data_IF_694829344468
#
_entry.id   IF_694829344468
#
_cell.length_a   1.000
_cell.length_b   1.000
_cell.length_c   1.000
_cell.angle_alpha   90.00
_cell.angle_beta   90.00
_cell.angle_gamma   90.00
#
_symmetry.space_group_name_H-M   'P 1'
#
loop_
_entity.id
_entity.type
_entity.pdbx_description
1 polymer ?
#
# COMPACT_ATOMS: atom_id res chain seq x y z
N UNK A 1 -36.30 -23.75 -9.04
CA UNK A 1 -36.54 -22.72 -8.23
C UNK A 1 -35.19 -22.59 -7.97
N UNK A 2 -34.56 -21.91 -8.26
CA UNK A 2 -32.92 -21.55 -8.44
C UNK A 2 -33.35 -19.94 -7.72
N UNK A 3 -33.15 -20.11 -6.23
CA UNK A 3 -32.70 -18.91 -5.67
C UNK A 3 -31.34 -18.38 -5.86
N UNK A 4 -30.83 -17.60 -6.73
CA UNK A 4 -29.31 -17.17 -6.90
C UNK A 4 -28.91 -16.37 -4.94
N UNK A 5 -28.15 -17.34 -4.37
CA UNK A 5 -27.54 -17.03 -3.74
C UNK A 5 -27.02 -15.27 -3.46
N UNK A 6 -27.34 -14.61 -2.76
CA UNK A 6 -27.09 -13.00 -3.09
C UNK A 6 -25.78 -13.22 -2.47
N UNK A 7 -24.86 -13.07 -2.72
CA UNK A 7 -23.37 -13.10 -2.11
C UNK A 7 -22.93 -11.66 -1.44
N UNK A 8 -23.41 -11.27 -0.62
CA UNK A 8 -22.94 -10.16 0.18
C UNK A 8 -21.51 -10.04 0.64
N UNK A 9 -21.28 -9.14 -0.01
CA UNK A 9 -19.30 -9.07 0.49
C UNK A 9 -19.47 -7.54 1.04
N UNK A 10 -18.61 -7.62 1.74
CA UNK A 10 -18.37 -6.91 3.06
C UNK A 10 -17.68 -5.48 2.20
N UNK A 11 -18.25 -4.82 3.05
CA UNK A 11 -17.61 -3.45 2.00
C UNK A 11 -16.61 -2.56 3.16
N UNK A 12 -15.45 -2.82 2.51
CA UNK A 12 -13.72 -2.07 2.88
C UNK A 12 -13.67 -1.11 2.86
N UNK A 13 -14.89 -0.11 2.44
CA UNK A 13 -14.44 1.16 1.44
C UNK A 13 -14.14 2.11 2.96
N UNK A 14 -14.22 2.31 3.83
CA UNK A 14 -13.91 3.14 5.07
C UNK A 14 -13.13 2.61 6.29
N UNK A 15 -12.28 1.15 5.47
CA UNK A 15 -11.25 1.03 6.75
C UNK A 15 -10.65 1.48 6.78
N UNK A 16 -9.14 1.27 7.63
CA UNK A 16 -7.91 1.65 7.68
C UNK A 16 -6.83 0.31 7.67
N UNK A 17 -5.76 0.55 6.75
CA UNK A 17 -4.87 -0.41 6.99
C UNK A 17 -3.88 -0.16 8.29
N UNK A 18 -3.37 -0.72 8.86
CA UNK A 18 -2.49 -0.58 10.00
C UNK A 18 -0.95 -0.42 9.07
N UNK A 19 -0.11 0.69 9.25
CA UNK A 19 1.09 0.52 8.26
C UNK A 19 2.40 0.25 9.64
N UNK A 20 2.92 -0.64 9.33
CA UNK A 20 4.12 -0.79 10.06
C UNK A 20 5.37 -0.41 9.49
N UNK A 21 5.98 -0.57 8.48
CA UNK A 21 7.18 0.25 7.29
C UNK A 21 7.28 0.50 6.20
N UNK A 22 7.80 1.54 5.85
CA UNK A 22 7.90 2.36 6.55
C UNK A 22 6.92 3.42 6.88
N UNK A 23 6.79 3.82 8.56
CA UNK A 23 5.98 4.79 8.67
C UNK A 23 6.49 6.11 7.96
N UNK A 24 5.33 7.29 8.29
CA UNK A 24 5.14 8.40 7.74
C UNK A 24 6.64 9.34 8.58
N UNK A 25 7.27 9.90 7.46
CA UNK A 25 8.90 11.08 7.60
C UNK A 25 9.93 9.66 8.53
N UNK A 26 9.80 8.86 8.15
CA UNK A 26 10.90 7.79 8.29
C UNK A 26 12.06 7.94 7.85
N UNK A 27 12.91 8.47 8.27
CA UNK A 27 14.62 8.59 7.64
C UNK A 27 14.79 7.41 7.28
N UNK A 28 15.44 6.31 6.72
CA UNK A 28 16.25 5.10 6.22
C UNK A 28 17.98 5.31 5.72
N UNK A 29 18.24 4.37 6.72
CA UNK A 29 20.50 4.11 6.41
C UNK A 29 20.06 3.17 5.52
N UNK A 30 19.44 2.48 4.72
CA UNK A 30 19.58 1.44 3.52
C UNK A 30 18.68 1.53 2.39
N UNK A 31 19.23 0.77 1.28
CA UNK A 31 18.81 1.07 0.42
C UNK A 31 17.48 -0.56 -0.04
N UNK A 32 17.68 -1.47 0.85
CA UNK A 32 17.14 -2.20 1.07
C UNK A 32 15.86 -2.15 1.96
N UNK A 33 14.49 -1.71 0.96
CA UNK A 33 13.39 -1.74 1.61
C UNK A 33 12.60 -3.26 1.46
N UNK A 34 11.84 -3.11 3.06
CA UNK A 34 10.90 -4.30 3.21
C UNK A 34 9.34 -3.18 3.97
N UNK A 35 8.28 -2.93 2.84
CA UNK A 35 7.02 -2.43 3.11
C UNK A 35 6.19 -3.81 3.56
N UNK A 36 5.75 -3.05 5.16
CA UNK A 36 4.47 -4.04 5.88
C UNK A 36 3.66 -3.06 5.98
N UNK A 37 2.45 -3.97 6.62
CA UNK A 37 1.32 -3.62 7.19
C UNK A 37 0.55 -4.89 7.65
N UNK A 38 -0.36 -4.22 8.38
CA UNK A 38 -1.31 -5.71 9.10
C UNK A 38 -2.56 -6.11 7.77
N UNK A 39 -2.51 -7.13 7.85
CA UNK A 39 -3.78 -7.64 7.52
C UNK A 39 -4.95 -6.93 7.62
N UNK A 40 -5.59 -6.76 6.56
CA UNK A 40 -7.21 -5.85 6.75
C UNK A 40 -7.78 -7.08 6.73
N UNK A 41 -9.06 -7.84 7.59
CA UNK A 41 -10.49 -8.31 7.07
C UNK A 41 -10.63 -8.08 6.18
N UNK A 42 -11.38 -9.24 5.30
CA UNK A 42 -12.04 -9.39 4.27
C UNK A 42 -11.02 -8.28 2.89
N UNK A 43 -10.23 -8.19 2.96
CA UNK A 43 -9.04 -8.13 1.54
C UNK A 43 -8.79 -9.36 0.86
N UNK A 44 -8.57 -9.35 -0.29
CA UNK A 44 -8.42 -10.14 -0.92
C UNK A 44 -6.84 -9.44 -1.81
N UNK A 45 -6.60 -8.76 -1.83
CA UNK A 45 -5.56 -7.95 -2.55
C UNK A 45 -5.07 -6.23 -1.83
N UNK A 46 -3.77 -6.31 -2.28
CA UNK A 46 -3.78 -5.02 -1.97
C UNK A 46 -2.62 -4.27 -3.11
N UNK A 47 -2.96 -3.11 -3.22
CA UNK A 47 -2.63 -2.33 -4.54
C UNK A 47 -1.31 -1.05 -3.50
N UNK A 48 -0.20 -1.40 -3.68
CA UNK A 48 0.88 -0.56 -3.57
C UNK A 48 1.48 0.11 -4.63
N UNK A 49 1.96 1.42 -3.91
CA UNK A 49 3.14 2.27 -5.22
C UNK A 49 3.73 3.21 -3.98
N UNK A 50 4.90 3.32 -5.44
CA UNK A 50 5.70 4.20 -4.61
C UNK A 50 5.96 5.16 -5.51
N UNK A 51 6.41 6.40 -5.39
CA UNK A 51 5.93 7.69 -6.50
C UNK A 51 7.88 8.66 -5.54
N UNK A 52 8.34 9.01 -6.27
CA UNK A 52 9.21 9.74 -6.13
C UNK A 52 9.26 11.31 -6.54
N UNK A 53 9.59 12.32 -6.24
CA UNK A 53 9.61 12.43 -4.56
C UNK A 53 8.29 12.28 -4.06
N UNK A 54 6.99 12.61 -4.21
CA UNK A 54 5.63 12.20 -3.89
C UNK A 54 4.85 11.99 -5.10
N UNK A 55 3.58 11.51 -4.46
CA UNK A 55 2.58 11.75 -5.78
C UNK A 55 2.12 13.19 -5.91
N UNK A 56 2.15 13.93 -5.43
CA UNK A 56 1.44 15.61 -6.30
C UNK A 56 2.49 16.08 -7.35
N UNK A 57 3.98 15.92 -7.05
CA UNK A 57 4.94 15.85 -7.86
C UNK A 57 5.90 15.37 -8.25
N UNK A 58 5.00 14.08 -8.68
CA UNK A 58 5.88 13.14 -9.36
C UNK A 58 6.52 12.76 -10.36
N UNK A 59 7.51 12.55 -9.97
CA UNK A 59 8.73 12.54 -11.00
C UNK A 59 8.70 11.32 -12.16
N UNK A 60 8.37 10.55 -10.53
CA UNK A 60 8.49 8.64 -11.32
C UNK A 60 7.38 7.86 -10.53
N UNK A 61 6.40 7.38 -11.22
CA UNK A 61 5.97 5.74 -10.65
C UNK A 61 6.87 4.84 -10.20
N UNK A 62 7.91 4.77 -9.27
CA UNK A 62 8.52 3.58 -9.02
C UNK A 62 8.16 2.30 -8.68
N UNK A 63 7.36 2.34 -8.41
CA UNK A 63 6.17 1.03 -8.41
C UNK A 63 4.77 1.20 -8.18
N UNK A 64 4.06 0.11 -8.80
CA UNK A 64 3.02 -0.05 -8.70
C UNK A 64 2.18 -1.56 -8.84
N UNK A 65 2.30 -2.36 -7.84
CA UNK A 65 1.98 -3.43 -7.99
C UNK A 65 1.24 -4.02 -7.44
N UNK A 66 0.04 -4.92 -7.53
CA UNK A 66 -0.99 -5.88 -7.02
C UNK A 66 -0.35 -7.42 -6.37
N UNK A 67 -0.61 -7.02 -4.77
CA UNK A 67 -0.23 -8.61 -3.80
C UNK A 67 -0.72 -9.13 -3.12
N UNK A 68 -1.19 -9.76 -2.63
CA UNK A 68 -1.78 -10.83 -1.74
C UNK A 68 -1.36 -11.03 -0.45
N UNK A 69 0.19 -10.95 -0.12
CA UNK A 69 0.88 -10.53 1.27
C UNK A 69 0.79 -9.63 1.74
N UNK A 70 0.89 -9.51 2.90
CA UNK A 70 1.10 -7.86 4.08
C UNK A 70 2.29 -7.55 4.06
N UNK A 71 3.63 -7.80 3.35
CA UNK A 71 4.78 -7.32 3.01
C UNK A 71 5.43 -7.26 1.52
N UNK A 72 5.76 -6.11 0.87
CA UNK A 72 6.88 -6.13 -0.18
C UNK A 72 8.13 -5.69 -0.24
N UNK A 73 9.25 -5.80 -0.59
CA UNK A 73 10.70 -5.86 -0.68
C UNK A 73 10.97 -4.92 -1.85
N UNK A 74 11.76 -4.16 -1.94
CA UNK A 74 12.08 -3.42 -2.89
C UNK A 74 13.79 -2.75 -2.44
N UNK A 75 14.34 -2.25 -3.97
CA UNK A 75 15.42 -1.69 -3.92
C UNK A 75 15.47 -0.48 -3.95
N UNK A 76 15.61 0.42 -3.49
CA UNK A 76 15.56 2.25 -4.23
C UNK A 76 16.86 2.44 -4.01
N UNK A 77 16.82 4.16 -4.04
CA UNK A 77 17.93 4.96 -4.50
C UNK A 77 17.81 5.59 -3.65
N UNK A 78 19.30 6.28 -3.01
CA UNK A 78 19.17 7.17 -1.96
C UNK A 78 18.13 8.62 -2.36
N UNK A 79 17.21 9.30 -1.53
CA UNK A 79 16.35 9.96 -1.87
C UNK A 79 14.87 10.42 -1.73
N UNK A 80 14.16 10.99 -1.81
CA UNK A 80 13.00 11.55 -1.25
C UNK A 80 11.23 10.65 -1.95
N UNK A 81 10.94 9.69 -0.78
CA UNK A 81 10.04 9.06 -1.71
C UNK A 81 8.28 9.68 -0.69
N UNK A 82 7.64 9.04 -1.37
CA UNK A 82 5.98 8.64 -1.06
C UNK A 82 5.69 7.09 -1.13
N UNK A 83 4.84 6.28 -0.33
CA UNK A 83 4.08 4.94 -0.86
C UNK A 83 2.83 5.03 -0.20
N UNK A 84 2.42 4.19 -1.06
CA UNK A 84 0.64 4.29 -0.55
C UNK A 84 0.01 2.98 -0.51
N UNK A 85 -0.63 2.89 0.01
CA UNK A 85 -1.15 1.14 -0.25
C UNK A 85 -2.84 1.74 0.33
N UNK A 86 -3.35 0.49 -0.46
CA UNK A 86 -5.42 0.22 -0.38
C UNK A 86 -5.29 -0.97 -0.50
N UNK A 87 -6.45 -1.56 0.58
CA UNK A 87 -7.06 -2.71 -0.14
C UNK A 87 -7.91 -3.48 -0.83
N UNK A 88 -7.89 -4.14 -1.13
CA UNK A 88 -8.90 -4.18 -2.35
C UNK A 88 -10.26 -5.84 -2.17
N UNK A 89 -10.97 -5.91 -2.41
CA UNK A 89 -11.36 -7.33 -2.18
C UNK A 89 -12.22 -7.11 -3.92
N UNK A 90 -13.60 -8.36 -4.05
CA UNK A 90 -14.25 -8.30 -4.96
C UNK A 90 -14.97 -7.36 -5.31
N UNK A 91 -15.39 -6.23 -4.55
CA UNK A 91 -16.56 -5.47 -4.55
C UNK A 91 -15.77 -3.91 -4.44
N UNK A 92 -15.04 -3.69 -3.55
CA UNK A 92 -14.51 -2.73 -2.57
C UNK A 92 -12.93 -2.27 -2.05
N UNK A 93 -13.07 -1.28 -2.06
CA UNK A 93 -11.46 -0.90 -2.36
C UNK A 93 -11.77 0.50 -0.73
N UNK A 94 -10.30 0.38 0.42
CA UNK A 94 -10.26 1.30 0.81
C UNK A 94 -9.68 2.15 0.36
N UNK A 95 -9.63 3.94 1.10
CA UNK A 95 -8.86 4.66 0.86
C UNK A 95 -7.54 4.50 0.65
N UNK A 96 -6.40 4.92 -0.34
CA UNK A 96 -5.22 4.98 0.06
C UNK A 96 -4.65 5.84 1.36
N UNK A 97 -3.65 4.99 2.49
CA UNK A 97 -3.10 5.64 3.06
C UNK A 97 -1.84 5.86 2.56
N UNK A 98 -1.49 6.84 2.64
CA UNK A 98 0.01 7.34 2.27
C UNK A 98 1.21 8.11 3.53
N UNK A 99 2.36 7.45 3.32
CA UNK A 99 3.61 7.47 4.42
C UNK A 99 4.55 8.36 3.61
N UNK A 100 5.34 9.42 3.61
CA UNK A 100 6.33 9.75 2.94
C UNK A 100 7.76 9.17 3.64
N UNK A 101 8.74 8.87 3.22
CA UNK A 101 9.81 8.67 3.72
C UNK A 101 11.43 9.18 3.19
N UNK A 102 12.53 9.06 3.72
CA UNK A 102 13.65 9.54 2.97
C UNK A 102 14.71 8.89 3.03
N UNK A 103 15.67 8.07 2.05
CA UNK A 103 16.66 7.28 2.42
C UNK A 103 17.85 8.44 2.25
N UNK A 104 19.03 8.37 3.10
CA UNK A 104 20.11 8.69 3.37
C UNK A 104 21.72 7.70 3.78
N UNK A 105 22.81 8.53 3.01
CA UNK A 105 23.73 7.68 3.28
C UNK A 105 23.98 7.70 5.06
#
# INVERSE_FOLDING_TARGET
MSCEEIIEVEDISQAQIDILAPTNDAVLNTTQLRFSWQDLEFSEYYRLQVATPNFLEAIQIVEDTLISTTEFNKILQVGDYQWRIKAINSAYQTQYQTQSFSIEE
#
